data_IF_791001421862
#
_entry.id   IF_791001421862
#
_cell.length_a   1.000
_cell.length_b   1.000
_cell.length_c   1.000
_cell.angle_alpha   90.00
_cell.angle_beta   90.00
_cell.angle_gamma   90.00
#
_symmetry.space_group_name_H-M   'P 1'
#
loop_
_entity.id
_entity.type
_entity.pdbx_description
1 polymer ?
#
# COMPACT_ATOMS: atom_id res chain seq x y z
N UNK A 1 7.78 16.93 -2.14
CA UNK A 1 6.79 16.00 -2.64
C UNK A 1 5.89 15.41 -1.12
N UNK A 2 5.07 15.62 -1.51
CA UNK A 2 4.38 15.20 -0.14
C UNK A 2 3.95 13.82 -0.24
N UNK A 3 4.13 12.71 0.79
CA UNK A 3 4.12 11.31 0.88
C UNK A 3 3.41 10.35 -0.26
N UNK A 4 4.62 10.01 -1.12
CA UNK A 4 3.77 8.89 -2.41
C UNK A 4 3.87 9.38 -3.58
N UNK A 5 4.32 10.51 -3.88
CA UNK A 5 4.14 11.73 -5.10
C UNK A 5 2.76 11.38 -5.73
N UNK A 6 2.73 10.68 -6.82
CA UNK A 6 1.83 10.71 -7.58
C UNK A 6 0.73 9.82 -7.45
N UNK A 7 1.24 8.72 -6.46
CA UNK A 7 0.72 7.27 -6.27
C UNK A 7 -0.97 7.73 -5.25
N UNK A 8 -0.94 8.59 -4.24
CA UNK A 8 -2.25 8.54 -3.69
C UNK A 8 -3.21 8.99 -4.40
N UNK A 9 -2.63 9.65 -5.86
CA UNK A 9 -3.79 10.32 -6.89
C UNK A 9 -4.43 8.90 -7.97
N UNK A 10 -3.42 8.04 -7.79
CA UNK A 10 -3.90 6.35 -8.98
C UNK A 10 -4.29 5.91 -8.10
N UNK A 11 -3.94 5.70 -6.68
CA UNK A 11 -4.80 4.98 -5.28
C UNK A 11 -6.37 5.62 -5.21
N UNK A 12 -6.30 7.04 -5.62
CA UNK A 12 -7.47 7.23 -5.14
C UNK A 12 -8.40 7.35 -6.17
N UNK A 13 -8.12 7.44 -7.16
CA UNK A 13 -8.94 7.42 -8.92
C UNK A 13 -9.43 5.87 -8.59
N UNK A 14 -8.40 4.87 -8.62
CA UNK A 14 -8.99 3.33 -8.76
C UNK A 14 -9.64 2.99 -7.24
N UNK A 15 -9.51 3.58 -6.27
CA UNK A 15 -10.56 2.92 -5.28
C UNK A 15 -11.85 3.90 -5.55
N UNK A 16 -11.79 4.42 -5.66
CA UNK A 16 -13.10 5.75 -6.18
C UNK A 16 -14.21 5.10 -7.01
N UNK A 17 -13.32 4.96 -7.85
CA UNK A 17 -14.21 3.75 -8.99
C UNK A 17 -14.73 2.60 -8.92
N UNK A 18 -13.89 2.12 -7.87
CA UNK A 18 -13.98 0.91 -7.26
C UNK A 18 -15.57 0.87 -6.72
N UNK A 19 -15.77 1.82 -5.64
CA UNK A 19 -16.52 1.92 -5.11
C UNK A 19 -17.70 2.63 -5.29
N UNK A 20 -17.69 3.59 -6.51
CA UNK A 20 -18.86 4.00 -7.73
C UNK A 20 -19.88 2.48 -8.35
N UNK A 21 -18.52 1.61 -8.68
CA UNK A 21 -18.83 0.60 -9.57
C UNK A 21 -19.60 -0.33 -8.99
N UNK A 22 -19.14 -0.56 -7.33
CA UNK A 22 -19.96 -1.27 -6.63
C UNK A 22 -21.63 -0.83 -6.59
N UNK A 23 -21.78 0.55 -6.13
CA UNK A 23 -23.11 0.78 -5.55
C UNK A 23 -24.34 0.46 -6.78
N UNK A 24 -23.35 0.97 -8.41
CA UNK A 24 -24.27 1.32 -9.69
C UNK A 24 -24.54 -0.35 -9.92
N UNK A 25 -23.53 -1.93 -9.82
CA UNK A 25 -23.83 -2.80 -9.68
C UNK A 25 -24.66 -3.36 -8.36
N UNK A 26 -25.07 -2.91 -7.38
CA UNK A 26 -25.68 -2.98 -6.20
C UNK A 26 -24.92 -4.30 -5.52
N UNK A 27 -23.74 -4.46 -5.77
CA UNK A 27 -23.21 -5.31 -4.61
C UNK A 27 -22.02 -4.40 -3.73
N UNK A 28 -21.53 -5.45 -2.83
CA UNK A 28 -20.78 -4.69 -1.60
C UNK A 28 -19.23 -4.59 -2.00
N UNK A 29 -18.88 -3.45 -1.69
CA UNK A 29 -17.67 -2.92 -2.43
C UNK A 29 -16.76 -3.64 -2.03
N UNK A 30 -16.76 -4.53 -0.50
CA UNK A 30 -15.45 -5.13 -0.32
C UNK A 30 -15.48 -6.61 -1.13
N UNK A 31 -16.23 -7.41 -0.93
CA UNK A 31 -16.75 -8.22 -2.36
C UNK A 31 -16.32 -8.15 -3.51
N UNK A 32 -16.71 -6.49 -4.02
CA UNK A 32 -16.20 -6.56 -5.22
C UNK A 32 -14.57 -6.05 -5.65
N UNK A 33 -13.77 -5.31 -4.76
CA UNK A 33 -12.55 -5.24 -4.52
C UNK A 33 -12.03 -7.78 -4.85
N UNK A 34 -12.74 -7.86 -3.80
CA UNK A 34 -12.54 -9.36 -3.15
C UNK A 34 -12.32 -10.63 -4.84
N UNK A 35 -13.22 -9.77 -5.70
CA UNK A 35 -13.46 -10.71 -6.93
C UNK A 35 -12.30 -10.35 -7.76
N UNK A 36 -11.79 -9.54 -8.19
CA UNK A 36 -10.82 -8.47 -8.71
C UNK A 36 -9.31 -8.39 -8.14
N UNK A 37 -9.16 -9.30 -7.14
CA UNK A 37 -7.56 -9.35 -6.56
C UNK A 37 -7.07 -10.18 -7.62
N UNK A 38 -5.55 -9.48 -7.95
CA UNK A 38 -4.69 -10.54 -8.35
C UNK A 38 -4.22 -11.82 -7.09
N UNK A 39 -4.23 -13.32 -8.01
CA UNK A 39 -4.14 -13.88 -7.27
C UNK A 39 -2.90 -14.90 -7.17
N UNK A 40 -2.47 -14.58 -8.46
CA UNK A 40 -0.79 -15.01 -9.25
C UNK A 40 0.30 -13.95 -9.48
N UNK A 41 1.57 -14.88 -8.41
CA UNK A 41 2.66 -13.60 -8.59
C UNK A 41 3.74 -14.45 -9.21
N UNK A 42 4.69 -13.48 -9.80
CA UNK A 42 4.60 -12.29 -10.24
C UNK A 42 3.64 -11.86 -10.35
N UNK A 43 3.04 -10.61 -10.70
CA UNK A 43 1.88 -10.48 -12.04
C UNK A 43 2.70 -9.08 -12.73
N UNK A 44 2.70 -9.00 -13.80
CA UNK A 44 3.39 -8.23 -14.82
C UNK A 44 1.72 -7.10 -14.98
N UNK A 45 1.61 -6.25 -14.38
CA UNK A 45 0.90 -5.29 -14.50
C UNK A 45 0.78 -4.69 -16.00
N UNK A 46 -0.31 -3.72 -16.56
CA UNK A 46 -0.56 -3.00 -17.78
C UNK A 46 0.43 -2.04 -17.92
N UNK A 47 0.79 -1.82 -16.94
CA UNK A 47 2.57 -0.16 -16.86
C UNK A 47 3.10 -1.14 -16.27
N UNK A 48 4.27 0.00 -15.90
CA UNK A 48 5.70 -0.82 -16.16
C UNK A 48 6.49 -1.74 -15.02
N UNK A 49 5.36 -1.50 -13.60
CA UNK A 49 5.84 -2.37 -12.13
C UNK A 49 5.16 -3.85 -12.45
N UNK A 50 5.64 -4.53 -12.26
CA UNK A 50 5.47 -5.93 -12.15
C UNK A 50 5.25 -6.27 -10.10
N UNK A 51 4.22 -6.76 -9.83
CA UNK A 51 3.86 -7.34 -8.58
C UNK A 51 4.83 -8.23 -8.53
N UNK A 52 5.21 -8.17 -6.80
CA UNK A 52 6.29 -9.52 -6.41
C UNK A 52 5.56 -10.08 -5.92
N UNK A 53 4.67 -10.17 -4.57
CA UNK A 53 4.20 -11.24 -4.21
C UNK A 53 3.04 -10.41 -3.13
N UNK A 54 1.94 -11.24 -2.78
CA UNK A 54 0.69 -10.98 -2.27
C UNK A 54 0.02 -11.83 -1.34
N UNK A 55 -0.95 -11.62 -0.73
CA UNK A 55 -2.26 -12.38 0.25
C UNK A 55 -3.05 -11.02 0.19
N UNK A 56 -3.47 -10.60 -0.93
CA UNK A 56 -4.68 -9.48 -1.01
C UNK A 56 -6.21 -10.18 -0.05
N UNK A 57 -6.38 -11.36 -0.41
CA UNK A 57 -7.41 -11.71 0.42
C UNK A 57 -7.43 -11.64 1.87
N UNK A 58 -6.35 -12.32 2.56
CA UNK A 58 -6.19 -12.44 4.16
C UNK A 58 -6.24 -11.29 4.31
N UNK A 59 -5.57 -10.18 3.50
CA UNK A 59 -5.49 -8.80 4.28
C UNK A 59 -6.63 -8.15 4.11
N UNK A 60 -7.59 -8.02 3.10
CA UNK A 60 -8.93 -7.26 3.65
C UNK A 60 -9.34 -8.48 4.32
N UNK A 61 -9.57 -10.09 4.19
CA UNK A 61 -10.63 -10.58 5.62
C UNK A 61 -9.87 -10.26 7.10
N UNK A 62 -9.04 -10.19 7.35
CA UNK A 62 -8.23 -9.53 8.50
C UNK A 62 -8.77 -8.30 8.71
N UNK A 63 -8.96 -7.14 7.97
CA UNK A 63 -9.27 -6.30 8.33
C UNK A 63 -10.87 -5.56 8.22
N UNK A 64 -11.24 -6.96 7.59
CA UNK A 64 -13.40 -6.82 7.73
C UNK A 64 -13.62 -7.55 9.10
N UNK A 65 -12.47 -8.73 9.80
CA UNK A 65 -12.62 -9.24 10.60
C UNK A 65 -12.80 -7.90 12.01
N UNK A 66 -11.37 -7.49 11.89
CA UNK A 66 -11.38 -6.54 12.88
C UNK A 66 -12.27 -5.54 13.13
N UNK A 67 -12.26 -4.64 12.33
CA UNK A 67 -13.29 -3.90 12.46
C UNK A 67 -15.14 -4.40 12.76
N UNK A 68 -15.48 -5.58 12.39
CA UNK A 68 -16.85 -6.19 12.24
C UNK A 68 -17.81 -6.08 11.52
N UNK A 69 -17.06 -5.88 10.05
CA UNK A 69 -17.85 -5.52 8.88
C UNK A 69 -19.21 -6.29 9.02
N UNK A 70 -19.18 -7.50 9.18
CA UNK A 70 -20.63 -7.73 8.75
C UNK A 70 -22.04 -7.44 9.99
N UNK A 71 -21.45 -6.46 10.82
CA UNK A 71 -22.21 -5.95 11.68
C UNK A 71 -22.72 -4.29 11.32
N UNK A 72 -22.10 -4.10 9.97
CA UNK A 72 -22.27 -2.59 9.92
C UNK A 72 -23.71 -2.03 9.72
N UNK A 73 -24.83 -3.09 8.89
CA UNK A 73 -26.15 -3.02 8.80
C UNK A 73 -26.91 -2.28 10.23
N UNK A 74 -26.49 -3.18 11.11
CA UNK A 74 -27.35 -2.99 12.52
C UNK A 74 -26.66 -1.60 13.28
N UNK A 75 -24.94 -0.95 12.56
CA UNK A 75 -24.60 0.02 13.10
C UNK A 75 -25.23 1.06 12.61
N UNK A 76 -25.72 0.92 11.40
CA UNK A 76 -26.05 1.86 10.16
C UNK A 76 -27.67 2.25 10.64
N UNK A 77 -28.17 1.37 11.09
CA UNK A 77 -29.74 1.20 11.42
C UNK A 77 -29.83 2.19 12.61
N UNK A 78 -29.26 1.93 13.74
CA UNK A 78 -28.81 2.58 14.91
C UNK A 78 -28.51 3.99 14.82
N UNK A 79 -27.67 4.29 14.08
CA UNK A 79 -27.17 5.73 13.57
C UNK A 79 -28.24 6.20 12.61
N UNK A 80 -28.99 6.07 12.37
CA UNK A 80 -30.27 6.57 11.40
C UNK A 80 -31.10 6.79 12.41
N UNK A 81 -31.55 5.29 13.74
CA UNK A 81 -32.44 6.17 14.89
C UNK A 81 -32.43 7.37 15.71
N UNK A 82 -30.83 7.40 15.73
CA UNK A 82 -30.27 8.42 16.14
C UNK A 82 -30.22 9.83 15.84
N UNK A 83 -30.54 9.61 14.47
CA UNK A 83 -30.55 11.01 13.14
C UNK A 83 -29.56 11.43 13.02
N UNK A 84 -28.54 10.01 12.93
CA UNK A 84 -26.82 10.42 12.44
C UNK A 84 -26.86 9.73 11.22
N UNK A 85 -25.96 10.08 10.38
CA UNK A 85 -25.16 9.25 9.56
C UNK A 85 -24.22 8.31 9.48
N UNK A 86 -24.09 7.17 8.94
CA UNK A 86 -23.03 6.49 9.27
C UNK A 86 -22.43 5.58 7.90
N UNK A 87 -21.23 6.05 7.50
CA UNK A 87 -20.69 5.00 6.32
C UNK A 87 -19.98 4.31 6.30
N UNK A 88 -18.85 3.37 5.89
CA UNK A 88 -17.95 2.70 5.86
C UNK A 88 -17.21 3.07 4.59
N UNK A 89 -15.66 3.06 4.94
CA UNK A 89 -15.06 2.95 3.54
C UNK A 89 -14.32 2.23 3.39
N UNK A 90 -14.17 1.49 2.49
CA UNK A 90 -12.66 0.27 1.74
C UNK A 90 -11.97 0.77 1.03
N UNK A 91 -10.40 0.88 1.21
CA UNK A 91 -9.62 1.28 0.24
C UNK A 91 -8.25 0.07 0.55
N UNK A 92 -8.28 -0.58 -0.68
CA UNK A 92 -7.67 -1.88 -0.85
C UNK A 92 -6.35 -1.32 -2.18
N UNK A 93 -5.26 -0.58 -1.68
CA UNK A 93 -4.16 0.06 -2.42
C UNK A 93 -2.87 -0.65 -1.96
N UNK A 94 -2.31 -0.95 -3.49
CA UNK A 94 -1.11 -1.22 -3.67
C UNK A 94 -0.04 0.08 -3.37
N UNK A 95 1.23 0.07 -3.38
CA UNK A 95 2.32 0.79 -2.61
C UNK A 95 3.72 0.55 -3.52
N UNK A 96 4.02 1.02 -4.46
CA UNK A 96 5.68 0.90 -5.20
C UNK A 96 6.51 1.60 -4.10
N UNK A 97 6.91 0.43 -3.32
CA UNK A 97 8.37 1.07 -2.37
C UNK A 97 9.55 0.71 -3.21
N UNK A 98 10.37 1.76 -2.87
CA UNK A 98 11.94 1.43 -3.47
C UNK A 98 11.76 1.55 -5.21
N UNK A 99 11.37 2.16 -5.71
CA UNK A 99 10.99 2.41 -7.07
C UNK A 99 12.69 2.28 -7.91
N UNK A 100 12.82 1.13 -8.50
CA UNK A 100 13.90 0.29 -9.21
C UNK A 100 12.85 -0.62 -10.23
N UNK A 101 13.64 -1.40 -11.41
CA UNK A 101 15.33 -0.84 -11.57
C UNK A 101 15.79 0.50 -12.52
N UNK A 102 16.65 0.60 -12.15
CA UNK A 102 17.37 2.24 -12.78
C UNK A 102 16.76 2.31 -14.16
N UNK A 103 16.81 1.09 -15.25
CA UNK A 103 16.58 1.06 -16.51
C UNK A 103 15.09 1.55 -16.60
N UNK A 104 14.09 0.40 -15.83
CA UNK A 104 13.10 1.24 -15.41
C UNK A 104 12.96 2.77 -15.58
N UNK A 105 13.00 2.94 -14.16
CA UNK A 105 13.14 4.29 -13.71
C UNK A 105 13.41 5.74 -14.67
N UNK A 106 14.82 5.17 -15.45
CA UNK A 106 14.88 5.97 -16.22
C UNK A 106 14.19 6.31 -17.60
N UNK A 107 13.42 4.93 -17.84
CA UNK A 107 12.52 5.12 -19.09
C UNK A 107 11.02 6.05 -18.29
N UNK A 108 11.46 6.21 -17.78
CA UNK A 108 10.10 7.18 -16.56
C UNK A 108 9.99 8.74 -16.30
N UNK A 109 11.48 9.07 -16.75
CA UNK A 109 12.02 10.47 -16.91
C UNK A 109 12.88 11.10 -15.54
N UNK A 110 13.14 9.56 -14.36
CA UNK A 110 14.29 9.83 -13.30
C UNK A 110 15.48 10.21 -13.72
N UNK A 111 16.12 10.91 -13.87
CA UNK A 111 17.08 12.06 -14.03
C UNK A 111 18.41 11.16 -12.90
N UNK A 112 18.58 10.01 -12.63
CA UNK A 112 19.33 9.26 -11.84
C UNK A 112 18.73 7.99 -11.25
N UNK A 113 19.68 6.53 -11.17
CA UNK A 113 19.46 5.09 -11.37
C UNK A 113 18.54 4.90 -9.87
N UNK A 114 18.38 5.86 -9.11
CA UNK A 114 17.30 5.32 -7.51
C UNK A 114 17.71 4.03 -7.37
N UNK A 115 19.17 4.00 -7.07
CA UNK A 115 20.07 2.79 -6.53
C UNK A 115 20.14 3.21 -5.19
N UNK A 116 21.11 2.69 -3.99
CA UNK A 116 21.02 2.83 -2.98
C UNK A 116 22.18 1.94 -2.18
N UNK A 117 23.05 2.58 -1.43
CA UNK A 117 24.43 1.85 -0.94
C UNK A 117 24.37 1.70 1.11
N UNK A 118 24.99 0.62 0.89
CA UNK A 118 25.61 0.37 2.81
C UNK A 118 27.40 0.06 2.53
N UNK A 119 27.17 0.64 2.94
CA UNK A 119 28.97 0.02 3.72
C UNK A 119 29.53 -0.56 5.20
N UNK A 120 29.54 -1.27 5.08
CA UNK A 120 29.90 -2.33 6.85
C UNK A 120 30.85 -2.42 6.98
N UNK A 121 31.62 -1.87 8.14
CA UNK A 121 33.44 -2.02 8.44
C UNK A 121 32.91 -3.01 10.42
N UNK A 122 33.56 -4.03 10.70
CA UNK A 122 33.83 -4.25 11.98
C UNK A 122 34.85 -3.67 12.55
N UNK A 123 34.81 -3.03 13.25
CA UNK A 123 36.17 -2.34 14.33
C UNK A 123 36.98 -3.81 14.72
N UNK A 124 38.52 -3.55 14.96
CA UNK A 124 39.02 -4.15 16.01
C UNK A 124 37.90 -4.60 17.41
N UNK A 125 37.65 -3.89 17.84
CA UNK A 125 36.99 -4.11 19.43
C UNK A 125 35.76 -4.91 18.93
N UNK A 126 35.12 -5.72 17.99
CA UNK A 126 34.00 -6.36 17.58
C UNK A 126 32.78 -5.42 17.43
N UNK A 127 32.84 -3.70 17.77
CA UNK A 127 31.62 -3.32 16.77
C UNK A 127 31.51 -3.05 15.81
N UNK A 128 30.65 -2.40 15.20
CA UNK A 128 29.88 -2.24 13.65
C UNK A 128 29.57 -1.23 13.41
N UNK A 129 30.51 -0.91 12.41
CA UNK A 129 29.71 0.98 12.04
C UNK A 129 29.01 0.42 10.68
N UNK A 130 28.05 1.14 10.80
CA UNK A 130 27.08 1.06 8.92
C UNK A 130 26.95 2.32 8.13
N UNK A 131 27.00 2.60 7.20
CA UNK A 131 26.74 3.78 6.48
C UNK A 131 25.83 3.27 5.60
N UNK A 132 24.90 4.53 5.02
CA UNK A 132 24.21 4.24 3.70
C UNK A 132 23.98 5.42 3.05
N UNK A 133 23.70 5.44 1.86
CA UNK A 133 23.44 6.16 1.30
C UNK A 133 21.96 7.21 1.47
N UNK A 134 20.91 6.37 2.58
CA UNK A 134 19.52 7.06 2.31
C UNK A 134 19.80 7.76 4.26
N UNK A 135 18.68 8.79 3.90
CA UNK A 135 19.11 10.15 5.22
C UNK A 135 18.22 9.78 5.81
N UNK A 136 18.15 9.73 7.40
CA UNK A 136 16.72 9.40 7.69
C UNK A 136 15.74 10.88 8.37
N UNK A 137 14.89 11.04 8.44
CA UNK A 137 13.57 12.52 8.74
C UNK A 137 12.78 12.17 9.58
N UNK A 138 13.18 10.72 10.60
CA UNK A 138 12.44 10.47 11.77
C UNK A 138 11.82 9.01 11.65
N UNK A 139 12.08 8.38 10.60
CA UNK A 139 11.81 7.25 10.36
C UNK A 139 12.83 6.03 11.06
N UNK A 140 13.37 6.67 11.92
CA UNK A 140 14.16 5.78 12.78
C UNK A 140 15.52 4.76 12.42
N UNK A 141 16.12 5.10 11.18
CA UNK A 141 16.64 4.34 10.07
C UNK A 141 18.21 3.99 11.40
N UNK A 142 18.51 5.05 12.84
CA UNK A 142 19.67 4.36 13.57
C UNK A 142 19.17 3.36 14.24
N UNK A 143 17.84 2.90 14.28
CA UNK A 143 17.72 1.64 15.21
C UNK A 143 17.60 0.71 14.18
N UNK A 144 16.97 0.52 13.05
CA UNK A 144 16.43 -0.60 11.94
C UNK A 144 17.35 -1.19 11.39
N UNK A 145 18.25 -0.12 10.71
CA UNK A 145 19.30 -1.24 10.15
C UNK A 145 20.66 -1.36 11.08
N UNK A 146 20.71 -1.41 12.16
CA UNK A 146 21.27 -1.65 13.00
C UNK A 146 20.78 -3.42 14.05
N UNK A 147 19.26 -3.52 13.81
CA UNK A 147 18.63 -4.70 13.67
C UNK A 147 19.09 -5.83 12.94
#
# INVERSE_FOLDING_TARGET
AYRGAGRPEASYLVERMMETAARQLNVDPAELRKKNFITQFPHQTPVIMAYDAGDFHASLDAARKAIGYDGLGARKARAKSEGKLRGIGVSCYIEACGIAPSKAVGSLGAGVGLWESAEVRVNPVGTIEVLTGAHSHGQSHETTFAQ
#
